data_IF_184209990165
#
_entry.id   IF_184209990165
#
_cell.length_a   1.000
_cell.length_b   1.000
_cell.length_c   1.000
_cell.angle_alpha   90.00
_cell.angle_beta   90.00
_cell.angle_gamma   90.00
#
_symmetry.space_group_name_H-M   'P 1'
#
loop_
_entity.id
_entity.type
_entity.pdbx_description
1 polymer ?
#
# COMPACT_ATOMS: atom_id res chain seq x y z
N UNK A 1 -9.49 4.43 63.95
CA UNK A 1 -9.82 4.44 62.09
C UNK A 1 -8.49 4.62 61.84
N UNK A 2 -7.75 2.94 60.82
CA UNK A 2 -7.13 2.96 59.89
C UNK A 2 -7.22 3.23 59.04
N UNK A 3 -6.20 3.77 58.00
CA UNK A 3 -6.73 4.48 56.40
C UNK A 3 -5.69 3.48 55.67
N UNK A 4 -6.88 2.70 54.64
CA UNK A 4 -6.31 1.55 54.23
C UNK A 4 -6.01 2.33 52.46
N UNK A 5 -4.57 2.05 52.19
CA UNK A 5 -4.23 2.63 51.10
C UNK A 5 -4.15 1.69 50.07
N UNK A 6 -5.27 1.61 48.83
CA UNK A 6 -5.43 0.51 48.38
C UNK A 6 -4.02 0.80 47.03
N UNK A 7 -2.90 -0.05 47.09
CA UNK A 7 -1.97 0.19 45.95
C UNK A 7 -2.50 -0.16 44.77
N UNK A 8 -2.87 0.15 43.78
CA UNK A 8 -3.43 -0.18 42.95
C UNK A 8 -1.81 -0.51 41.79
N UNK A 9 -1.50 -1.53 41.93
CA UNK A 9 -0.32 -2.30 40.86
C UNK A 9 -1.30 -1.62 39.68
N UNK A 10 -0.42 -0.71 38.66
CA UNK A 10 -1.03 -1.03 37.34
C UNK A 10 -0.17 -1.83 36.40
N UNK A 11 -0.78 -2.85 36.48
CA UNK A 11 0.03 -3.52 35.87
C UNK A 11 0.17 -3.19 34.06
N UNK A 12 1.22 -2.35 33.95
CA UNK A 12 1.29 -1.41 32.25
C UNK A 12 1.78 -3.08 32.16
N UNK A 13 0.47 -3.43 31.00
CA UNK A 13 0.61 -4.26 29.94
C UNK A 13 1.99 -3.40 28.79
N UNK A 14 3.08 -3.92 28.62
CA UNK A 14 3.46 -3.67 27.65
C UNK A 14 3.71 -3.93 26.91
N UNK A 15 2.89 -3.15 25.66
CA UNK A 15 2.64 -3.83 24.37
C UNK A 15 4.32 -3.97 23.32
N UNK A 16 4.76 -4.77 23.52
CA UNK A 16 5.55 -5.23 22.81
C UNK A 16 5.59 -5.19 21.21
N UNK A 17 6.46 -4.29 20.31
CA UNK A 17 5.91 -4.42 19.27
C UNK A 17 6.11 -6.01 19.03
N UNK A 18 5.22 -6.26 17.96
CA UNK A 18 5.22 -8.19 17.95
C UNK A 18 4.92 -8.19 16.34
N UNK A 19 6.14 -8.60 15.83
CA UNK A 19 5.61 -9.55 14.39
C UNK A 19 5.15 -10.50 13.93
N UNK A 20 3.97 -10.67 13.21
CA UNK A 20 3.25 -12.00 13.04
C UNK A 20 3.67 -12.40 11.65
N UNK A 21 3.87 -13.60 11.40
CA UNK A 21 4.33 -14.10 9.89
C UNK A 21 2.55 -15.43 9.32
N UNK A 22 2.37 -15.06 8.15
CA UNK A 22 1.32 -15.81 8.00
C UNK A 22 1.84 -16.39 6.69
N UNK A 23 1.76 -17.65 6.60
CA UNK A 23 2.33 -18.87 5.39
C UNK A 23 1.29 -19.49 4.76
N UNK A 24 1.22 -20.09 3.70
CA UNK A 24 0.62 -21.02 3.44
C UNK A 24 0.36 -22.61 4.65
N UNK A 25 1.72 -22.62 4.86
CA UNK A 25 1.95 -23.63 5.65
C UNK A 25 2.04 -23.76 7.01
N UNK A 26 1.18 -22.03 7.57
CA UNK A 26 0.81 -22.12 9.12
C UNK A 26 -0.65 -21.35 8.95
N UNK A 27 -1.26 -21.28 8.18
CA UNK A 27 -2.50 -20.44 8.04
C UNK A 27 -3.26 -20.72 6.71
N UNK A 28 -4.78 -20.44 6.35
CA UNK A 28 -5.17 -20.44 5.44
C UNK A 28 -5.09 -19.30 4.08
N UNK A 29 -3.79 -19.32 4.04
CA UNK A 29 -3.41 -18.16 2.90
C UNK A 29 -2.97 -18.85 1.80
N UNK A 30 -3.65 -18.70 0.54
CA UNK A 30 -3.10 -19.73 -0.48
C UNK A 30 -2.18 -19.59 -1.14
N UNK A 31 -0.92 -18.75 -0.71
CA UNK A 31 0.26 -17.93 -1.59
C UNK A 31 1.22 -17.55 -0.71
N UNK A 32 2.02 -17.53 -1.14
CA UNK A 32 3.46 -16.94 -0.27
C UNK A 32 3.65 -15.21 -1.23
N UNK A 33 3.09 -15.25 -2.22
CA UNK A 33 3.25 -14.10 -3.28
C UNK A 33 2.24 -12.98 -3.32
N UNK A 34 1.72 -11.78 -3.40
CA UNK A 34 0.86 -10.84 -3.30
C UNK A 34 1.40 -9.79 -4.23
N UNK A 35 0.84 -9.57 -5.14
CA UNK A 35 1.06 -8.14 -6.04
C UNK A 35 -0.12 -6.69 -5.39
N UNK A 36 -0.36 -6.96 -4.53
CA UNK A 36 -1.80 -5.93 -4.13
C UNK A 36 -2.21 -6.25 -2.41
N UNK A 37 -1.65 -5.32 -1.64
CA UNK A 37 -2.09 -5.16 -0.42
C UNK A 37 -3.47 -4.05 -0.15
N UNK A 38 -4.59 -3.58 -0.20
CA UNK A 38 -5.23 -2.13 0.29
C UNK A 38 -6.07 -3.05 1.77
N UNK A 39 -6.55 -1.95 2.36
CA UNK A 39 -7.51 -2.01 3.60
C UNK A 39 -8.90 -1.35 3.46
N UNK A 40 -9.85 -1.78 3.08
CA UNK A 40 -11.34 -1.14 3.19
C UNK A 40 -11.56 -0.61 4.49
N UNK A 41 -12.68 0.31 4.31
CA UNK A 41 -13.33 0.71 5.61
C UNK A 41 -13.99 0.50 6.55
N UNK A 42 -13.85 -0.93 6.52
CA UNK A 42 -14.40 -2.04 7.57
C UNK A 42 -13.39 -2.49 8.30
N UNK A 43 -11.88 -2.35 8.04
CA UNK A 43 -10.57 -2.82 8.48
C UNK A 43 -10.09 -4.61 7.74
N UNK A 44 -11.04 -4.60 6.93
CA UNK A 44 -10.60 -5.37 6.21
C UNK A 44 -9.67 -5.79 5.10
N UNK A 45 -8.51 -6.61 5.10
CA UNK A 45 -7.44 -6.51 4.67
C UNK A 45 -7.32 -7.28 3.14
N UNK A 46 -7.63 -6.94 2.01
CA UNK A 46 -7.51 -7.58 0.88
C UNK A 46 -6.27 -7.51 0.28
N UNK A 47 -6.26 -9.28 -0.47
CA UNK A 47 -4.19 -9.49 -0.79
C UNK A 47 -5.40 -10.15 -2.27
N UNK A 48 -3.98 -9.06 -3.57
CA UNK A 48 -4.35 -9.93 -4.87
C UNK A 48 -3.25 -11.18 -4.45
N UNK A 49 -3.32 -12.41 -4.43
CA UNK A 49 -2.82 -13.62 -4.69
C UNK A 49 -2.94 -14.03 -6.32
N UNK A 50 -2.34 -13.95 -6.98
CA UNK A 50 -1.81 -14.37 -8.16
C UNK A 50 -3.27 -13.60 -8.90
N UNK A 51 -4.04 -15.14 -9.16
CA UNK A 51 -5.43 -15.29 -9.72
C UNK A 51 -6.54 -15.15 -8.83
N UNK A 52 -5.78 -15.15 -7.24
CA UNK A 52 -6.78 -15.02 -5.85
C UNK A 52 -7.12 -13.73 -5.34
N UNK A 53 -8.34 -13.65 -5.32
CA UNK A 53 -8.57 -12.56 -4.46
C UNK A 53 -8.05 -13.10 -3.07
N UNK A 54 -7.82 -12.65 -1.98
CA UNK A 54 -7.84 -13.06 -0.58
C UNK A 54 -8.23 -11.84 0.47
N UNK A 55 -9.66 -12.29 1.37
CA UNK A 55 -9.96 -11.17 2.12
C UNK A 55 -9.21 -11.90 3.64
N UNK A 56 -8.72 -10.67 3.92
CA UNK A 56 -8.58 -11.53 5.57
C UNK A 56 -8.85 -10.63 6.76
N UNK A 57 -9.82 -10.97 7.68
CA UNK A 57 -10.76 -10.28 8.93
C UNK A 57 -10.25 -11.09 9.81
N UNK A 58 -10.62 -10.85 11.27
CA UNK A 58 -10.50 -11.56 12.06
C UNK A 58 -10.04 -12.73 12.30
N UNK A 59 -8.67 -12.45 12.20
CA UNK A 59 -7.75 -13.98 12.00
C UNK A 59 -8.09 -15.00 11.10
N UNK A 60 -8.88 -14.55 10.02
CA UNK A 60 -9.37 -15.51 8.90
C UNK A 60 -8.95 -15.37 7.99
N UNK A 61 -8.14 -16.04 6.65
CA UNK A 61 -8.31 -15.93 5.52
C UNK A 61 -9.73 -16.53 4.38
N UNK A 62 -10.24 -16.16 3.91
CA UNK A 62 -11.16 -16.16 2.86
C UNK A 62 -10.54 -15.98 1.56
N UNK A 63 -10.78 -17.02 0.82
CA UNK A 63 -10.02 -17.30 -0.98
C UNK A 63 -11.57 -17.01 -2.19
N UNK A 64 -11.31 -15.94 -2.66
CA UNK A 64 -12.52 -15.59 -4.22
C UNK A 64 -11.41 -16.18 -5.39
N UNK A 65 -12.11 -17.00 -6.15
CA UNK A 65 -11.30 -17.54 -7.21
C UNK A 65 -12.68 -17.78 -8.25
N UNK A 66 -12.51 -18.43 -9.74
CA UNK A 66 -13.28 -18.36 -10.27
C UNK A 66 -14.14 -20.13 -10.18
N UNK A 67 -13.60 -20.75 -9.27
CA UNK A 67 -14.51 -22.21 -8.95
C UNK A 67 -15.47 -21.66 -7.82
N UNK A 68 -15.58 -20.38 -6.94
CA UNK A 68 -16.32 -20.00 -6.15
C UNK A 68 -17.37 -18.44 -6.77
N UNK A 69 -16.56 -18.42 -7.45
CA UNK A 69 -17.45 -16.54 -7.60
C UNK A 69 -17.46 -16.15 -9.42
N UNK A 70 -18.05 -15.07 -9.42
CA UNK A 70 -18.02 -14.70 -10.54
C UNK A 70 -16.64 -13.98 -11.31
N UNK A 71 -15.70 -14.22 -10.52
CA UNK A 71 -14.24 -13.50 -10.77
C UNK A 71 -13.67 -14.86 -11.66
N UNK A 72 -12.92 -14.18 -12.69
CA UNK A 72 -12.12 -14.84 -14.05
C UNK A 72 -10.79 -15.61 -13.10
N UNK A 73 -10.37 -16.69 -13.98
CA UNK A 73 -9.45 -17.12 -13.92
C UNK A 73 -7.82 -16.43 -14.63
N UNK A 74 -8.00 -15.03 -14.07
CA UNK A 74 -6.54 -13.98 -14.57
C UNK A 74 -6.12 -13.42 -13.38
N UNK A 75 -4.68 -13.40 -13.45
CA UNK A 75 -4.03 -12.55 -12.33
C UNK A 75 -4.94 -11.27 -11.75
N UNK A 76 -4.77 -10.63 -10.64
CA UNK A 76 -4.97 -9.51 -10.99
C UNK A 76 -4.18 -8.42 -10.14
N UNK A 77 -4.19 -7.64 -11.86
CA UNK A 77 -3.57 -6.76 -11.81
C UNK A 77 -3.19 -5.32 -11.02
N UNK A 78 -4.48 -4.58 -10.12
CA UNK A 78 -4.57 -3.44 -9.62
C UNK A 78 -6.15 -4.12 -8.31
N UNK A 79 -6.15 -3.05 -7.68
CA UNK A 79 -7.06 -2.93 -6.55
C UNK A 79 -7.12 -1.81 -6.01
N UNK A 80 -8.42 -0.96 -5.96
CA UNK A 80 -8.95 0.05 -5.24
C UNK A 80 -10.15 0.01 -4.70
N UNK A 81 -9.82 0.93 -3.10
CA UNK A 81 -11.05 0.83 -2.08
C UNK A 81 -11.55 2.93 -2.72
N UNK A 82 -12.70 2.86 -3.04
CA UNK A 82 -13.40 4.21 -3.77
C UNK A 82 -13.98 5.04 -2.69
N UNK A 83 -14.18 6.23 -2.42
CA UNK A 83 -15.01 6.91 -1.81
C UNK A 83 -16.15 6.27 -0.61
N UNK A 84 -16.85 5.63 -1.32
CA UNK A 84 -18.15 4.79 -1.46
C UNK A 84 -18.00 3.43 -0.11
N UNK A 85 -16.56 3.07 -0.58
CA UNK A 85 -16.23 1.54 0.35
C UNK A 85 -16.14 0.54 -0.93
N UNK A 86 -16.24 0.79 -1.84
CA UNK A 86 -17.05 -0.14 -3.35
C UNK A 86 -14.92 -0.78 -3.19
N UNK A 87 -14.59 -1.60 -3.33
CA UNK A 87 -13.57 -2.54 -3.59
C UNK A 87 -13.84 -2.93 -5.36
N UNK A 88 -12.70 -1.80 -6.36
CA UNK A 88 -12.46 -2.68 -7.73
C UNK A 88 -11.86 -2.94 -7.64
N UNK A 89 -11.44 -4.07 -8.63
CA UNK A 89 -10.67 -5.02 -8.96
C UNK A 89 -10.64 -5.25 -10.65
N UNK A 90 -9.47 -5.00 -11.09
CA UNK A 90 -9.04 -4.75 -11.96
C UNK A 90 -7.85 -6.58 -12.69
N UNK A 91 -8.89 -7.01 -13.38
CA UNK A 91 -8.33 -8.68 -13.55
C UNK A 91 -7.66 -8.47 -15.21
N UNK A 92 -6.62 -8.45 -15.00
CA UNK A 92 -5.94 -8.31 -16.48
C UNK A 92 -6.76 -6.97 -17.78
N UNK A 93 -7.92 -7.40 -18.34
CA UNK A 93 -8.61 -6.87 -19.16
C UNK A 93 -10.17 -6.51 -18.85
N UNK A 94 -10.26 -6.88 -17.67
CA UNK A 94 -11.80 -7.32 -16.68
C UNK A 94 -11.81 -6.55 -15.31
N UNK A 95 -12.66 -5.48 -15.63
CA UNK A 95 -13.06 -4.66 -14.18
C UNK A 95 -14.21 -5.23 -13.83
N UNK A 96 -13.96 -5.65 -12.36
CA UNK A 96 -15.32 -6.23 -11.30
C UNK A 96 -15.16 -4.98 -10.34
N UNK A 97 -16.25 -5.03 -9.24
CA UNK A 97 -16.39 -4.57 -8.05
C UNK A 97 -17.14 -4.94 -7.09
N UNK A 98 -17.12 -4.89 -5.96
CA UNK A 98 -17.46 -5.84 -5.21
C UNK A 98 -18.64 -4.73 -4.33
N UNK A 99 -19.61 -5.08 -3.56
CA UNK A 99 -20.46 -4.23 -3.07
C UNK A 99 -21.36 -4.91 -2.60
N UNK A 100 -21.98 -5.07 -1.34
CA UNK A 100 -22.67 -5.85 -0.42
C UNK A 100 -22.01 -7.15 -1.11
N UNK A 101 -20.94 -7.75 -0.45
CA UNK A 101 -20.38 -8.64 -0.59
C UNK A 101 -20.91 -9.61 -2.20
N UNK A 102 -21.12 -8.74 -2.83
CA UNK A 102 -21.29 -9.36 -4.36
C UNK A 102 -20.25 -8.70 -5.28
N UNK A 103 -19.84 -9.94 -5.79
CA UNK A 103 -19.02 -9.05 -7.13
C UNK A 103 -19.78 -8.99 -8.39
N UNK A 104 -19.51 -8.05 -9.32
CA UNK A 104 -20.23 -7.28 -10.38
C UNK A 104 -18.95 -7.48 -11.45
N UNK A 105 -19.45 -7.97 -12.31
CA UNK A 105 -18.91 -7.61 -13.74
C UNK A 105 -19.02 -5.93 -13.46
N UNK A 106 -18.14 -5.06 -14.55
CA UNK A 106 -18.23 -3.95 -14.94
C UNK A 106 -17.82 -3.88 -16.25
N UNK A 107 -16.84 -3.95 -16.99
CA UNK A 107 -16.47 -3.78 -18.22
C UNK A 107 -15.26 -4.66 -18.67
N UNK A 108 -15.29 -5.01 -20.14
CA UNK A 108 -14.08 -5.50 -20.52
C UNK A 108 -13.43 -3.83 -21.19
N UNK A 109 -11.60 -4.02 -20.93
CA UNK A 109 -11.28 -2.91 -21.24
C UNK A 109 -9.88 -3.75 -21.27
N UNK A 110 -9.09 -2.22 -22.88
CA UNK A 110 -7.58 -3.14 -23.37
C UNK A 110 -6.18 -2.54 -22.43
N UNK A 111 -5.71 -3.48 -22.08
CA UNK A 111 -4.07 -3.31 -21.64
C UNK A 111 -4.61 -2.79 -20.39
N UNK A 112 -5.13 -2.80 -19.53
CA UNK A 112 -5.73 -2.20 -18.16
C UNK A 112 -4.19 -2.22 -17.52
N UNK A 113 -3.89 -1.39 -16.60
CA UNK A 113 -2.88 -1.77 -15.99
C UNK A 113 -2.97 -1.08 -14.69
N UNK A 114 -3.54 0.24 -14.32
CA UNK A 114 -3.82 0.83 -12.97
C UNK A 114 -5.15 1.36 -13.06
N UNK A 115 -5.81 1.26 -12.17
CA UNK A 115 -7.44 2.15 -11.54
C UNK A 115 -7.52 3.02 -10.41
N UNK A 116 -8.00 3.86 -11.14
CA UNK A 116 -8.99 4.60 -9.66
C UNK A 116 -9.64 4.83 -9.71
N UNK A 117 -10.96 5.57 -8.93
CA UNK A 117 -11.97 5.89 -8.88
C UNK A 117 -11.92 7.23 -8.84
N UNK A 118 -12.42 8.67 -9.48
CA UNK A 118 -12.80 10.00 -9.23
C UNK A 118 -13.67 10.20 -8.35
N UNK A 119 -13.56 11.58 -7.43
CA UNK A 119 -15.32 11.98 -6.47
C UNK A 119 -16.03 11.62 -7.43
N UNK A 120 -16.79 11.89 -7.86
CA UNK A 120 -17.52 11.90 -9.25
C UNK A 120 -18.51 9.92 -8.93
N UNK A 121 -17.04 9.48 -8.86
CA UNK A 121 -17.53 7.80 -9.24
C UNK A 121 -17.01 7.25 -10.55
N UNK A 122 -16.72 7.74 -11.62
CA UNK A 122 -16.01 7.71 -12.65
C UNK A 122 -14.43 6.86 -12.33
N UNK A 123 -14.43 5.43 -13.06
CA UNK A 123 -13.40 4.47 -13.10
C UNK A 123 -12.25 5.42 -14.01
N UNK A 124 -10.89 5.50 -13.12
CA UNK A 124 -10.11 5.91 -13.97
C UNK A 124 -8.87 4.90 -14.08
N UNK A 125 -8.60 4.87 -15.31
CA UNK A 125 -7.66 3.56 -15.82
C UNK A 125 -6.65 4.09 -16.92
N UNK A 126 -5.02 3.41 -16.71
CA UNK A 126 -4.56 3.72 -17.53
C UNK A 126 -4.34 2.00 -18.62
N UNK A 127 -4.01 2.71 -19.40
CA UNK A 127 -3.64 1.35 -20.49
C UNK A 127 -2.25 1.90 -21.03
N UNK A 128 -1.49 0.84 -22.05
CA UNK A 128 -0.53 1.41 -22.44
C UNK A 128 0.17 2.81 -22.77
N UNK A 129 -0.74 3.63 -23.48
CA UNK A 129 -0.52 4.53 -23.95
C UNK A 129 -1.49 6.00 -23.35
N UNK A 130 -2.49 5.86 -22.83
CA UNK A 130 -3.91 6.69 -22.47
C UNK A 130 -3.92 6.49 -20.92
N UNK A 131 -4.39 7.62 -20.56
CA UNK A 131 -5.12 7.61 -19.33
C UNK A 131 -6.33 7.82 -19.94
N UNK A 132 -7.64 7.03 -19.39
CA UNK A 132 -8.97 6.67 -19.52
C UNK A 132 -9.80 7.24 -18.65
N UNK A 133 -10.66 7.43 -18.92
CA UNK A 133 -12.17 7.39 -18.04
C UNK A 133 -13.34 6.61 -18.10
N UNK A 134 -13.54 5.43 -17.21
CA UNK A 134 -14.80 4.85 -17.99
C UNK A 134 -15.84 5.70 -17.05
N UNK A 135 -16.97 6.54 -17.70
CA UNK A 135 -18.22 6.91 -17.00
C UNK A 135 -19.28 5.71 -16.36
N UNK A 136 -20.49 6.35 -15.62
CA UNK A 136 -21.10 5.72 -15.39
C UNK A 136 -22.20 4.93 -15.97
N UNK A 137 -22.11 5.66 -17.20
CA UNK A 137 -22.98 5.46 -19.00
C UNK A 137 -22.02 4.38 -19.53
N UNK A 138 -20.95 3.49 -18.86
CA UNK A 138 -19.95 3.05 -19.69
C UNK A 138 -19.63 3.16 -20.66
N UNK A 139 -19.55 4.59 -21.39
CA UNK A 139 -18.86 5.32 -22.42
C UNK A 139 -17.05 5.59 -21.78
N UNK A 140 -16.41 5.62 -22.32
CA UNK A 140 -15.18 5.80 -22.21
C UNK A 140 -14.18 7.14 -23.10
N UNK A 141 -14.20 7.90 -21.96
CA UNK A 141 -13.74 9.41 -22.56
C UNK A 141 -11.35 9.11 -22.40
N UNK A 142 -11.00 9.41 -23.38
CA UNK A 142 -9.68 9.74 -22.94
C UNK A 142 -9.18 11.29 -22.62
N UNK A 143 -8.29 10.95 -21.37
CA UNK A 143 -8.29 12.13 -20.48
C UNK A 143 -6.99 12.23 -20.74
N UNK A 144 -6.05 11.60 -21.08
CA UNK A 144 -4.18 11.55 -21.75
C UNK A 144 -4.11 10.94 -23.14
N UNK A 145 -3.87 11.28 -23.80
CA UNK A 145 -2.90 10.25 -25.02
C UNK A 145 -1.51 10.49 -25.09
N UNK A 146 -0.20 9.91 -25.04
CA UNK A 146 1.11 10.20 -25.54
C UNK A 146 0.91 10.56 -27.11
N UNK A 147 1.32 11.83 -26.84
CA UNK A 147 1.63 11.99 -28.18
C UNK A 147 2.32 11.85 -29.13
N UNK A 148 3.54 10.97 -28.64
CA UNK A 148 4.86 10.88 -29.20
C UNK A 148 4.57 9.21 -28.72
N UNK A 149 5.33 8.18 -29.84
CA UNK A 149 5.43 6.82 -29.47
C UNK A 149 6.41 6.00 -28.86
N UNK A 150 6.41 7.08 -27.34
CA UNK A 150 7.57 6.90 -26.84
C UNK A 150 6.92 5.15 -26.04
N UNK A 151 5.62 4.98 -26.13
CA UNK A 151 5.59 3.27 -25.47
C UNK A 151 5.50 3.05 -23.90
N UNK A 152 5.19 4.77 -23.10
CA UNK A 152 5.08 4.63 -22.00
C UNK A 152 4.00 4.78 -20.87
N UNK A 153 3.99 3.59 -20.72
CA UNK A 153 2.64 3.34 -20.59
C UNK A 153 2.49 3.63 -18.51
N UNK A 154 1.33 3.88 -18.44
CA UNK A 154 0.42 4.73 -16.80
C UNK A 154 0.89 3.22 -15.81
N UNK A 155 1.43 4.06 -14.94
CA UNK A 155 2.17 3.27 -13.68
C UNK A 155 1.96 3.39 -12.54
N UNK A 156 1.24 4.22 -11.95
CA UNK A 156 0.55 4.93 -10.95
C UNK A 156 -0.68 6.05 -11.39
N UNK A 157 -1.98 5.84 -10.84
CA UNK A 157 -2.86 6.82 -10.89
C UNK A 157 -3.46 7.26 -9.51
N UNK A 158 -3.29 8.12 -8.88
CA UNK A 158 -4.43 8.57 -7.13
C UNK A 158 -5.46 10.13 -8.18
N UNK A 159 -6.48 9.86 -7.45
CA UNK A 159 -7.19 11.49 -7.04
C UNK A 159 -7.30 11.93 -6.03
N UNK A 160 -6.94 13.12 -5.97
CA UNK A 160 -7.06 14.40 -4.93
C UNK A 160 -7.85 14.66 -4.20
N UNK A 161 -8.03 15.40 -3.42
CA UNK A 161 -9.54 15.78 -2.55
C UNK A 161 -9.97 16.97 -3.55
N UNK A 162 -9.71 17.49 -4.60
CA UNK A 162 -10.01 18.25 -5.22
C UNK A 162 -10.47 18.26 -6.40
N UNK A 163 -10.46 16.33 -6.51
CA UNK A 163 -11.07 15.64 -7.83
C UNK A 163 -9.68 15.59 -9.24
N UNK A 164 -8.54 16.16 -8.56
CA UNK A 164 -7.76 16.23 -9.36
C UNK A 164 -6.86 14.53 -9.82
N UNK A 165 -6.53 14.30 -11.07
CA UNK A 165 -5.82 12.94 -11.53
C UNK A 165 -4.73 13.22 -11.16
N UNK A 166 -4.06 12.46 -10.52
CA UNK A 166 -2.25 12.36 -10.69
C UNK A 166 -1.66 11.27 -11.46
N UNK A 167 -1.26 11.52 -11.75
CA UNK A 167 -0.36 9.87 -12.76
C UNK A 167 0.95 9.62 -12.81
N UNK A 168 1.76 8.74 -12.80
CA UNK A 168 3.26 8.81 -13.75
C UNK A 168 3.00 7.59 -14.56
N UNK A 169 4.05 7.43 -15.36
CA UNK A 169 4.19 6.44 -16.57
C UNK A 169 5.61 5.83 -16.19
N UNK A 170 5.77 4.54 -16.59
CA UNK A 170 6.88 4.36 -16.66
C UNK A 170 7.91 4.73 -17.43
N UNK A 171 9.38 4.46 -16.91
CA UNK A 171 10.97 5.44 -17.83
C UNK A 171 10.56 6.45 -17.90
N UNK A 172 9.48 7.44 -17.09
CA UNK A 172 8.82 8.71 -17.12
C UNK A 172 10.08 9.84 -16.48
N UNK A 173 10.31 10.50 -17.21
CA UNK A 173 11.06 11.67 -16.08
C UNK A 173 10.30 13.05 -15.59
N UNK A 174 9.22 12.95 -14.86
CA UNK A 174 8.20 13.28 -14.32
C UNK A 174 6.98 12.93 -14.22
N UNK A 175 5.58 13.74 -13.55
CA UNK A 175 4.34 13.10 -13.02
C UNK A 175 3.42 14.46 -13.84
N UNK A 176 2.48 13.57 -13.88
CA UNK A 176 1.39 14.64 -14.54
C UNK A 176 0.16 14.99 -13.48
N UNK A 177 -0.75 16.06 -13.01
CA UNK A 177 -1.24 16.67 -13.13
C UNK A 177 -2.60 16.70 -14.19
N UNK A 178 -3.37 16.38 -13.75
CA UNK A 178 -4.88 16.83 -14.90
C UNK A 178 -5.93 17.48 -14.05
N UNK A 179 -6.22 18.54 -14.37
CA UNK A 179 -7.19 19.46 -13.96
C UNK A 179 -8.34 19.25 -14.66
N UNK A 180 -9.20 20.30 -14.40
CA UNK A 180 -10.80 20.37 -15.09
C UNK A 180 -10.14 20.95 -16.29
N UNK A 181 -9.25 21.97 -16.42
CA UNK A 181 -8.95 22.93 -17.33
C UNK A 181 -7.28 22.83 -18.16
N UNK A 182 -6.80 21.71 -17.71
CA UNK A 182 -5.59 21.70 -18.00
C UNK A 182 -4.62 20.16 -17.97
N UNK A 183 -3.71 19.76 -18.03
CA UNK A 183 -2.69 19.03 -17.73
C UNK A 183 -1.30 19.58 -17.37
N UNK A 184 -1.12 19.49 -15.87
CA UNK A 184 0.23 20.06 -15.77
C UNK A 184 1.19 18.84 -15.40
N UNK A 185 2.32 19.60 -16.01
CA UNK A 185 3.92 18.24 -15.69
C UNK A 185 4.48 19.07 -14.73
N UNK A 186 5.45 17.90 -13.81
CA UNK A 186 6.56 18.20 -13.15
C UNK A 186 7.75 16.97 -12.95
N UNK A 187 8.69 18.03 -13.39
CA UNK A 187 10.05 17.67 -14.03
C UNK A 187 10.96 18.21 -13.20
N UNK A 188 12.03 17.91 -13.33
CA UNK A 188 13.21 18.64 -13.08
C UNK A 188 13.74 19.81 -13.67
N UNK A 189 13.57 19.55 -14.53
CA UNK A 189 13.48 21.32 -15.23
C UNK A 189 12.52 22.21 -14.89
N UNK A 190 11.37 21.98 -14.07
CA UNK A 190 10.36 23.52 -13.49
C UNK A 190 10.44 22.84 -11.93
N UNK A 191 10.47 21.90 -11.31
CA UNK A 191 10.34 21.21 -9.74
C UNK A 191 12.26 21.70 -9.13
N UNK A 192 13.45 20.89 -9.93
CA UNK A 192 14.29 21.15 -9.92
C UNK A 192 14.65 19.74 -8.56
N UNK A 193 13.85 19.31 -8.68
CA UNK A 193 14.31 17.43 -7.97
C UNK A 193 13.71 16.88 -9.12
N UNK A 194 14.81 15.50 -9.48
CA UNK A 194 14.68 14.66 -10.67
C UNK A 194 13.74 13.36 -10.20
N UNK A 195 12.73 13.86 -10.31
CA UNK A 195 11.06 13.10 -10.61
C UNK A 195 11.56 11.83 -11.51
N UNK A 196 12.04 10.99 -10.83
CA UNK A 196 12.04 9.61 -12.14
C UNK A 196 12.13 8.22 -11.28
N UNK A 197 11.77 7.33 -12.29
CA UNK A 197 12.10 5.84 -11.54
C UNK A 197 11.10 5.52 -10.82
N UNK A 198 9.77 6.47 -10.50
CA UNK A 198 8.59 6.58 -9.34
C UNK A 198 8.37 5.15 -9.01
N UNK A 199 8.18 4.58 -8.10
CA UNK A 199 7.90 3.18 -7.43
C UNK A 199 5.73 3.49 -6.79
N UNK A 200 6.41 4.71 -6.14
CA UNK A 200 4.59 4.60 -4.96
C UNK A 200 4.29 6.36 -5.25
N UNK A 201 3.22 6.64 -5.69
CA UNK A 201 2.41 8.05 -5.38
C UNK A 201 1.25 7.73 -3.95
N UNK A 202 1.74 8.43 -3.02
CA UNK A 202 0.69 8.34 -1.94
C UNK A 202 -0.06 9.90 -1.77
N UNK A 203 -1.64 9.65 -1.27
CA UNK A 203 -2.25 11.08 -0.93
C UNK A 203 -2.20 11.01 0.34
N UNK A 204 -1.98 12.07 1.00
CA UNK A 204 -2.06 12.14 2.67
C UNK A 204 -3.38 13.01 2.96
N UNK A 205 -3.99 13.03 4.49
CA UNK A 205 -5.05 13.37 4.92
C UNK A 205 -5.09 14.45 4.75
N UNK A 206 -4.21 15.10 5.00
CA UNK A 206 -3.82 17.07 4.98
C UNK A 206 -4.06 17.53 2.70
N UNK A 207 -4.16 16.14 1.95
CA UNK A 207 -4.18 16.38 0.38
C UNK A 207 -2.74 16.71 -0.34
N UNK A 208 -1.80 16.28 0.41
CA UNK A 208 -0.49 16.32 -0.21
C UNK A 208 0.26 15.29 -0.68
N UNK A 209 1.18 15.59 -1.71
CA UNK A 209 1.09 14.36 -2.49
C UNK A 209 2.75 13.80 -1.86
N UNK A 210 2.79 12.85 -1.59
CA UNK A 210 3.87 11.79 -1.42
C UNK A 210 4.63 10.84 -2.63
N UNK A 211 6.02 11.18 -2.90
CA UNK A 211 6.40 10.30 -3.97
C UNK A 211 7.69 9.29 -3.58
N UNK A 212 7.78 8.33 -3.91
CA UNK A 212 8.46 6.96 -3.56
C UNK A 212 8.94 6.40 -4.50
N UNK A 213 10.59 6.58 -5.19
CA UNK A 213 10.94 5.56 -5.56
C UNK A 213 12.69 5.45 -5.75
N UNK A 214 13.25 5.27 -6.40
CA UNK A 214 14.66 5.05 -6.58
C UNK A 214 15.71 6.10 -6.22
N UNK A 215 15.80 6.14 -4.95
CA UNK A 215 16.91 7.30 -4.32
C UNK A 215 15.80 8.86 -4.46
N UNK A 216 14.78 7.88 -3.84
CA UNK A 216 14.21 9.46 -4.29
C UNK A 216 12.46 9.20 -3.05
N UNK A 217 12.45 10.35 -1.96
CA UNK A 217 11.02 10.61 -1.53
C UNK A 217 11.03 12.15 -1.51
N UNK A 218 9.83 12.65 -2.01
CA UNK A 218 9.79 13.66 -2.20
C UNK A 218 8.05 14.20 -1.61
N UNK A 219 7.69 15.20 -0.96
CA UNK A 219 6.28 15.68 -0.94
C UNK A 219 6.36 16.68 -1.84
N UNK A 220 4.67 17.04 -2.17
CA UNK A 220 4.63 18.08 -2.49
C UNK A 220 2.93 18.66 -1.68
N UNK A 221 3.41 19.97 -1.17
CA UNK A 221 2.50 20.79 -0.54
C UNK A 221 1.39 21.24 -1.44
N UNK A 222 0.01 20.82 -1.39
CA UNK A 222 -0.88 21.48 -2.07
C UNK A 222 -1.55 22.61 -1.86
N UNK A 223 -1.28 22.91 -0.87
CA UNK A 223 -1.38 24.36 -0.26
C UNK A 223 -0.92 25.31 -0.84
N UNK A 224 0.91 25.12 -0.46
CA UNK A 224 1.84 26.33 -0.87
C UNK A 224 2.29 26.20 -2.04
N UNK A 225 2.09 24.77 -3.01
CA UNK A 225 2.39 24.76 -4.39
C UNK A 225 3.98 24.07 -4.15
N UNK A 226 4.48 23.89 -2.82
CA UNK A 226 6.18 23.42 -2.81
C UNK A 226 6.44 22.14 -2.85
N UNK A 227 7.84 21.95 -3.37
CA UNK A 227 8.43 20.84 -3.33
C UNK A 227 9.40 20.62 -2.31
N UNK A 228 9.02 19.31 -1.43
CA UNK A 228 10.17 19.31 -0.38
C UNK A 228 10.77 17.56 -0.47
N UNK A 229 12.07 18.16 -0.40
CA UNK A 229 13.08 16.73 -0.91
C UNK A 229 13.14 15.86 0.98
N UNK A 230 12.44 15.15 1.18
CA UNK A 230 12.76 14.81 2.32
C UNK A 230 13.77 13.69 2.69
N UNK A 231 14.37 13.08 1.73
CA UNK A 231 15.79 12.65 2.13
C UNK A 231 16.85 13.80 2.68
N UNK A 232 16.64 14.92 1.89
CA UNK A 232 17.59 16.06 2.34
C UNK A 232 17.24 16.53 3.87
N UNK A 233 15.99 16.27 3.84
CA UNK A 233 15.63 16.71 5.42
C UNK A 233 16.06 15.67 6.37
N UNK A 234 15.93 14.44 6.32
CA UNK A 234 16.76 13.73 7.17
C UNK A 234 17.79 12.78 6.85
N UNK A 235 19.23 13.57 6.67
CA UNK A 235 19.81 12.45 5.81
C UNK A 235 21.26 11.69 6.89
N UNK A 236 20.91 11.70 7.94
CA UNK A 236 21.39 10.54 9.04
C UNK A 236 20.36 9.52 9.02
N UNK A 237 19.34 9.65 8.69
CA UNK A 237 18.23 8.40 9.01
C UNK A 237 17.79 7.78 7.52
N UNK A 238 18.02 8.73 6.63
CA UNK A 238 17.69 8.54 4.88
C UNK A 238 18.62 8.30 4.10
N UNK A 239 18.77 7.94 3.07
CA UNK A 239 19.70 7.70 2.00
C UNK A 239 19.24 7.51 0.53
N UNK A 240 19.95 8.39 -0.43
CA UNK A 240 19.89 8.09 -2.09
C UNK A 240 19.81 6.28 -2.06
N UNK A 241 20.84 5.58 -1.83
CA UNK A 241 21.05 4.08 -2.21
C UNK A 241 19.91 3.30 -2.08
N UNK A 242 18.97 4.08 -1.37
CA UNK A 242 17.52 3.21 -0.76
C UNK A 242 16.60 3.44 -1.95
N UNK A 243 15.80 2.23 -2.20
CA UNK A 243 14.25 2.19 -2.82
C UNK A 243 13.18 2.86 -1.75
N UNK A 244 12.56 3.45 -2.47
CA UNK A 244 11.23 4.01 -1.08
C UNK A 244 10.55 3.00 -2.28
N UNK A 245 9.70 2.03 -1.98
CA UNK A 245 8.78 1.22 -2.39
C UNK A 245 7.52 1.36 -2.44
N UNK A 246 7.25 1.98 -1.14
CA UNK A 246 5.82 1.84 -1.16
C UNK A 246 5.03 3.11 -0.17
N UNK A 247 4.36 3.50 0.12
CA UNK A 247 3.82 4.87 0.98
C UNK A 247 2.74 4.65 1.71
N UNK A 248 2.45 4.19 3.06
CA UNK A 248 1.24 4.53 3.81
C UNK A 248 1.01 5.48 4.54
N UNK A 249 -0.24 5.84 5.27
CA UNK A 249 -0.03 6.91 6.49
C UNK A 249 -1.02 6.14 7.82
N UNK A 250 -0.45 6.35 8.92
CA UNK A 250 -1.23 5.94 10.45
C UNK A 250 -2.08 6.95 10.52
N UNK A 251 -3.16 6.72 11.40
CA UNK A 251 -4.64 7.31 11.87
C UNK A 251 -4.17 8.82 12.12
N UNK A 252 -2.96 9.26 12.45
CA UNK A 252 -2.49 10.15 13.11
C UNK A 252 -1.43 11.17 11.69
N UNK A 253 -1.79 10.58 10.36
CA UNK A 253 -0.98 10.93 9.21
C UNK A 253 -0.01 11.01 8.97
N UNK A 254 0.70 10.13 9.91
CA UNK A 254 2.51 10.30 9.65
C UNK A 254 2.50 8.82 8.71
N UNK A 255 3.45 9.39 7.75
CA UNK A 255 4.04 8.64 6.68
C UNK A 255 4.37 7.36 7.23
N UNK A 256 4.29 5.94 6.58
CA UNK A 256 5.25 4.80 7.04
C UNK A 256 5.87 4.69 5.55
N UNK A 257 6.56 4.03 5.41
CA UNK A 257 7.64 3.68 4.33
C UNK A 257 8.45 3.01 4.92
N UNK A 258 8.00 1.83 3.20
CA UNK A 258 8.66 0.60 3.31
C UNK A 258 9.95 0.98 1.94
N UNK A 259 11.43 0.83 2.66
CA UNK A 259 12.78 0.90 1.79
C UNK A 259 13.20 -0.36 2.27
N UNK A 260 14.27 -0.37 1.08
CA UNK A 260 15.11 -1.39 0.11
C UNK A 260 16.41 -0.74 0.09
N UNK A 261 17.71 -1.98 0.42
CA UNK A 261 19.11 -1.16 0.45
C UNK A 261 19.68 -1.33 -1.25
N UNK A 262 20.28 -0.84 -1.74
CA UNK A 262 20.59 -1.02 -3.12
C UNK A 262 20.10 -1.41 -4.25
N UNK A 263 18.84 -2.24 -4.50
CA UNK A 263 17.66 -2.56 -5.16
C UNK A 263 17.55 -4.00 -4.44
N UNK A 264 18.53 -4.09 -3.32
CA UNK A 264 18.27 -5.71 -2.56
C UNK A 264 17.25 -5.79 -1.49
N UNK A 265 16.48 -6.55 -0.76
CA UNK A 265 15.93 -6.27 0.13
C UNK A 265 15.22 -4.99 0.78
N UNK A 266 14.09 -5.25 1.34
CA UNK A 266 13.28 -4.16 2.14
C UNK A 266 14.28 -4.51 3.51
N UNK A 267 15.06 -3.47 3.95
CA UNK A 267 15.49 -3.55 5.29
C UNK A 267 14.71 -2.48 6.33
N UNK A 268 13.88 -1.89 5.45
CA UNK A 268 13.55 -0.77 6.75
C UNK A 268 12.31 -0.07 6.89
N UNK A 269 11.16 -0.46 7.33
CA UNK A 269 10.01 0.34 7.88
C UNK A 269 10.76 1.94 8.62
N UNK A 270 10.22 2.88 7.53
CA UNK A 270 10.57 4.17 8.10
C UNK A 270 9.59 4.90 8.25
N UNK A 271 9.23 5.42 9.76
CA UNK A 271 7.63 6.34 10.40
C UNK A 271 8.50 7.45 10.77
N UNK A 272 8.14 8.53 9.92
CA UNK A 272 8.45 9.65 9.94
C UNK A 272 6.94 10.87 10.74
N UNK A 273 7.78 10.92 11.65
CA UNK A 273 6.67 11.90 12.98
C UNK A 273 7.39 12.70 13.37
N UNK A 274 6.67 14.17 13.25
CA UNK A 274 7.01 15.40 13.35
C UNK A 274 8.07 15.86 12.52
N UNK A 275 9.33 15.20 13.40
CA UNK A 275 10.78 15.93 13.23
C UNK A 275 11.90 14.85 13.16
N UNK A 276 11.26 13.92 13.29
CA UNK A 276 12.27 12.56 13.44
C UNK A 276 11.95 11.44 12.45
N UNK A 277 12.33 10.12 12.46
CA UNK A 277 11.96 8.79 11.74
C UNK A 277 12.38 7.91 12.75
N UNK A 278 11.62 7.46 12.73
CA UNK A 278 11.68 5.98 13.43
C UNK A 278 11.91 4.79 12.32
N UNK A 279 13.39 3.90 12.56
CA UNK A 279 13.89 3.42 11.61
C UNK A 279 13.46 2.30 12.05
N UNK A 280 12.60 1.20 11.67
CA UNK A 280 12.60 -0.47 11.91
C UNK A 280 13.30 -1.02 11.38
N UNK A 281 14.63 -1.09 11.34
CA UNK A 281 15.25 -2.28 10.23
C UNK A 281 15.42 -3.75 10.52
N UNK A 282 15.04 -4.64 9.57
CA UNK A 282 14.09 -6.04 9.37
C UNK A 282 15.84 -6.68 9.41
N UNK A 283 16.75 -5.99 9.52
CA UNK A 283 17.92 -7.29 9.32
C UNK A 283 18.59 -7.74 10.78
N UNK A 284 18.06 -7.14 11.50
CA UNK A 284 18.89 -6.92 13.19
C UNK A 284 17.52 -8.12 14.15
N UNK A 285 16.82 -8.24 13.13
CA UNK A 285 15.32 -9.03 13.99
C UNK A 285 15.41 -10.77 13.39
N UNK A 286 16.42 -10.78 12.77
CA UNK A 286 16.81 -12.28 13.11
C UNK A 286 18.02 -13.31 13.32
N UNK A 287 17.10 -14.33 13.87
CA UNK A 287 18.11 -15.70 13.71
C UNK A 287 17.95 -16.50 12.53
N UNK A 288 18.87 -17.09 11.61
CA UNK A 288 18.41 -17.31 10.16
C UNK A 288 17.16 -17.53 9.69
N UNK A 289 16.20 -17.85 10.08
CA UNK A 289 14.77 -18.70 9.19
C UNK A 289 13.93 -18.10 8.75
N UNK A 290 13.88 -16.22 8.59
CA UNK A 290 12.93 -15.53 8.37
C UNK A 290 13.61 -14.46 7.49
N UNK A 291 13.74 -14.59 5.85
CA UNK A 291 14.19 -14.11 5.00
C UNK A 291 13.10 -13.17 4.14
N UNK A 292 12.99 -12.01 4.93
CA UNK A 292 12.37 -10.99 4.36
C UNK A 292 13.02 -10.69 3.00
N UNK A 293 12.53 -10.86 1.75
CA UNK A 293 12.87 -10.70 0.59
C UNK A 293 12.20 -9.47 0.12
N UNK A 294 12.14 -8.56 -0.86
CA UNK A 294 11.41 -7.27 -1.19
C UNK A 294 10.08 -7.11 -1.13
N UNK A 295 9.25 -6.47 -0.45
CA UNK A 295 8.05 -5.60 -0.27
C UNK A 295 8.04 -4.69 -1.51
N UNK A 296 6.91 -4.78 -1.79
CA UNK A 296 6.24 -3.78 -2.88
C UNK A 296 4.65 -3.50 -2.47
N UNK A 297 3.86 -4.03 -1.54
CA UNK A 297 3.13 -3.60 -0.87
C UNK A 297 2.67 -3.55 0.47
N UNK A 298 2.01 -2.07 0.94
CA UNK A 298 2.35 -1.61 2.12
C UNK A 298 0.89 -1.16 2.72
N UNK A 299 0.08 -1.74 3.81
CA UNK A 299 -1.32 -1.41 4.13
C UNK A 299 -1.25 -0.82 5.35
N UNK A 300 -1.89 -0.02 6.09
CA UNK A 300 -1.91 0.66 7.71
C UNK A 300 -3.71 0.20 8.12
N UNK A 301 -4.02 -0.18 8.93
CA UNK A 301 -5.29 -0.77 9.57
C UNK A 301 -5.64 0.71 10.50
N UNK A 302 -7.06 -0.07 10.96
CA UNK A 302 -7.34 1.86 11.65
C UNK A 302 -7.37 1.50 13.31
N UNK A 303 -6.02 0.34 13.60
CA UNK A 303 -5.12 0.31 14.77
C UNK A 303 -3.92 0.65 15.09
N UNK A 304 -3.66 0.98 13.15
CA UNK A 304 -1.75 1.15 13.15
C UNK A 304 -1.12 -0.09 13.10
N UNK A 305 -1.59 -0.73 12.45
CA UNK A 305 -1.09 -2.15 12.16
C UNK A 305 -0.57 -1.80 11.14
N UNK A 306 0.28 -2.98 10.95
CA UNK A 306 1.05 -2.51 9.19
C UNK A 306 1.56 -3.79 8.69
N UNK A 307 0.58 -3.72 7.72
CA UNK A 307 0.68 -5.40 6.78
C UNK A 307 1.30 -4.91 5.55
N UNK A 308 3.03 -5.77 5.24
CA UNK A 308 3.29 -5.78 4.24
C UNK A 308 3.44 -7.11 3.63
N UNK A 309 3.75 -7.43 2.51
CA UNK A 309 4.44 -8.50 1.88
C UNK A 309 5.63 -8.50 1.93
N UNK A 310 6.71 -9.77 2.17
CA UNK A 310 7.69 -9.82 1.84
C UNK A 310 8.10 -10.90 1.15
N UNK A 311 8.40 -10.74 -0.27
CA UNK A 311 8.68 -11.76 -1.22
C UNK A 311 8.78 -13.20 -1.24
N UNK A 312 7.74 -14.13 -1.42
CA UNK A 312 7.76 -14.97 -1.12
C UNK A 312 7.39 -15.58 0.72
N UNK A 313 7.60 -14.68 1.29
CA UNK A 313 7.41 -15.35 3.33
C UNK A 313 6.17 -15.08 3.61
N UNK A 314 4.86 -14.47 2.48
CA UNK A 314 3.44 -14.58 3.08
C UNK A 314 3.32 -13.27 3.31
N UNK A 315 2.65 -12.91 4.57
CA UNK A 315 1.87 -12.13 4.77
C UNK A 315 2.54 -11.29 6.19
N UNK A 316 3.64 -10.36 6.02
CA UNK A 316 3.68 -9.93 7.44
C UNK A 316 2.84 -9.24 8.44
N UNK A 317 2.29 -8.72 9.50
CA UNK A 317 1.63 -8.53 10.50
C UNK A 317 2.81 -7.65 11.24
N UNK A 318 2.66 -6.35 11.35
CA UNK A 318 3.36 -5.83 12.52
C UNK A 318 2.99 -5.10 13.43
N UNK A 319 2.29 -4.94 14.42
CA UNK A 319 1.39 -4.79 15.77
C UNK A 319 2.53 -4.24 16.96
N UNK A 320 1.31 -2.62 17.19
CA UNK A 320 2.73 -1.86 18.27
C UNK A 320 3.12 -0.88 18.30
N UNK A 321 2.81 0.03 16.90
CA UNK A 321 3.02 1.52 16.62
C UNK A 321 2.71 2.40 18.36
N UNK A 322 2.11 1.59 19.04
CA UNK A 322 1.36 2.67 20.49
C UNK A 322 2.14 2.73 20.95
N UNK A 323 3.45 1.91 20.86
CA UNK A 323 4.74 1.85 22.41
C UNK A 323 5.23 3.56 21.83
N UNK A 324 4.87 4.31 22.98
CA UNK A 324 5.17 5.90 23.25
C UNK A 324 6.58 5.67 23.73
N UNK A 325 6.87 4.57 24.14
CA UNK A 325 8.01 4.51 25.13
C UNK A 325 9.64 3.67 24.59
N UNK A 326 10.24 4.97 24.75
CA UNK A 326 11.97 4.35 24.34
C UNK A 326 12.27 3.18 25.35
N UNK A 327 12.35 2.22 24.74
CA UNK A 327 13.64 0.67 24.72
C UNK A 327 12.26 -0.01 24.02
N UNK A 328 13.27 -0.68 22.68
CA UNK A 328 13.01 -0.94 21.83
C UNK A 328 13.94 -2.63 22.68
N UNK A 329 13.50 -3.37 23.93
CA UNK A 329 13.42 -3.83 24.63
C UNK A 329 12.68 -4.98 23.99
N UNK A 330 12.57 -6.37 23.39
CA UNK A 330 12.68 -7.72 23.59
C UNK A 330 11.28 -7.71 22.59
N UNK A 331 11.69 -7.84 21.22
CA UNK A 331 10.31 -7.92 19.88
C UNK A 331 10.01 -9.79 20.07
N UNK A 332 8.95 -9.72 20.36
CA UNK A 332 8.68 -11.37 20.32
C UNK A 332 8.02 -11.47 18.84
N UNK A 333 8.31 -12.92 17.89
CA UNK A 333 7.64 -13.30 16.60
C UNK A 333 6.79 -14.31 17.42
N UNK A 334 5.51 -14.21 16.86
CA UNK A 334 4.88 -15.39 17.36
C UNK A 334 4.35 -15.79 15.99
N UNK A 335 4.52 -17.70 15.10
CA UNK A 335 4.17 -18.29 14.73
C UNK A 335 2.81 -18.54 14.97
N UNK A 336 1.93 -18.39 14.03
CA UNK A 336 0.43 -18.44 14.25
C UNK A 336 0.34 -19.68 14.32
N UNK A 337 -0.27 -20.65 15.74
CA UNK A 337 -0.57 -22.33 15.88
C UNK A 337 -1.71 -22.86 15.29
N UNK A 338 -1.21 -23.87 14.50
CA UNK A 338 -1.73 -24.41 13.28
C UNK A 338 -3.24 -24.75 13.83
N UNK A 339 -4.42 -24.60 13.03
CA UNK A 339 -5.28 -25.12 13.40
C UNK A 339 -6.03 -26.62 12.98
N UNK A 340 -4.99 -27.24 13.29
CA UNK A 340 -5.26 -28.91 13.24
C UNK A 340 -4.29 -30.21 14.02
N UNK A 341 -4.75 -30.21 15.09
CA UNK A 341 -4.61 -31.52 16.07
C UNK A 341 -5.88 -31.83 16.77
N UNK A 342 -6.78 -31.87 15.99
CA UNK A 342 -7.86 -33.07 16.62
C UNK A 342 -7.37 -33.88 17.65
N UNK A 343 -7.58 -34.13 18.81
CA UNK A 343 -7.03 -35.58 19.61
C UNK A 343 -7.96 -36.83 19.05
N UNK A 344 -6.59 -37.87 18.43
CA UNK A 344 -7.10 -39.03 18.50
C UNK A 344 -6.83 -39.43 19.92
N UNK A 345 -7.70 -39.73 20.48
CA UNK A 345 -7.66 -41.13 21.61
C UNK A 345 -8.60 -42.12 21.06
N UNK A 346 -7.92 -42.87 20.63
CA UNK A 346 -7.95 -44.60 21.35
C UNK A 346 -7.14 -45.54 21.75
#
# INVERSE_FOLDING_TARGET
MKTFILLLTLCAFQLNAQFTLYTPENSDLPSTYFSNIIIDFDNVIWLGAGINLVKFENDKFTTYNSSNSILPNEVIVDMYIDTKGILWLLYEEQIYKMYNDKFVFVKSIEYGKKIAVDRNGDLIFGSNMSLLKLKSDLSIDTLFKSDILDHKSVSKIIVDKGNNIWFTRNFDDGIRKITSDSTLYYGVENTGLPISSLNQIALDSSNNIWLGGNGQLYKYNQTTKIWSDIISEFPSKLDRNWTYNDIAFDRLNNPIIISSRNGKLPSNLNIIRNKDIDVINFDSLYNEELFIKSSRALAVDLDDNIYFNANMTGLVEYSGLRSTVSRLNEINIKLYPNPTTSSLRI
#
